data_IF_818928635650
#
_entry.id   IF_818928635650
#
_cell.length_a   1.000
_cell.length_b   1.000
_cell.length_c   1.000
_cell.angle_alpha   90.00
_cell.angle_beta   90.00
_cell.angle_gamma   90.00
#
_symmetry.space_group_name_H-M   'P 1'
#
loop_
_entity.id
_entity.type
_entity.pdbx_description
1 polymer ?
#
# COMPACT_ATOMS: atom_id res chain seq x y z
N UNK A 1 36.57 23.33 63.56
CA UNK A 1 35.25 23.22 63.15
C UNK A 1 34.80 23.58 61.79
N UNK A 2 35.44 24.46 60.78
CA UNK A 2 35.77 25.10 59.42
C UNK A 2 36.46 24.07 58.68
N UNK A 3 37.14 22.97 58.72
CA UNK A 3 37.53 22.20 57.77
C UNK A 3 36.44 20.69 57.40
N UNK A 4 35.71 20.44 58.47
CA UNK A 4 34.68 19.40 58.07
C UNK A 4 33.65 19.78 57.02
N UNK A 5 33.17 20.99 56.97
CA UNK A 5 31.94 21.73 56.33
C UNK A 5 32.79 21.10 54.43
N UNK A 6 33.64 21.50 54.39
CA UNK A 6 34.30 21.61 53.01
C UNK A 6 34.47 20.26 52.58
N UNK A 7 34.46 19.35 53.42
CA UNK A 7 34.69 17.69 52.92
C UNK A 7 33.08 17.35 52.03
N UNK A 8 32.26 17.80 53.59
CA UNK A 8 31.25 17.71 53.37
C UNK A 8 29.98 18.00 52.29
N UNK A 9 30.60 19.13 51.63
CA UNK A 9 30.37 19.79 50.02
C UNK A 9 31.00 19.30 49.11
N UNK A 10 31.97 18.33 49.21
CA UNK A 10 32.69 17.82 47.96
C UNK A 10 32.56 16.36 47.83
N UNK A 11 31.66 15.83 48.83
CA UNK A 11 31.05 14.26 48.71
C UNK A 11 29.60 14.42 47.97
N UNK A 12 28.70 15.59 48.58
CA UNK A 12 27.19 15.87 47.68
C UNK A 12 27.44 15.96 46.43
N UNK A 13 28.59 16.42 45.77
CA UNK A 13 28.46 16.88 44.30
C UNK A 13 28.69 15.51 43.66
N UNK A 14 29.57 15.03 44.24
CA UNK A 14 30.46 13.79 43.55
C UNK A 14 28.86 12.66 42.97
N UNK A 15 27.94 12.54 44.00
CA UNK A 15 27.01 11.97 44.07
C UNK A 15 26.10 12.33 43.17
N UNK A 16 25.53 13.93 42.94
CA UNK A 16 24.89 13.95 42.01
C UNK A 16 25.12 13.70 40.54
N UNK A 17 26.56 13.50 40.47
CA UNK A 17 27.19 13.70 39.01
C UNK A 17 26.81 11.87 38.64
N UNK A 18 26.90 11.28 39.46
CA UNK A 18 26.66 9.51 39.52
C UNK A 18 24.98 9.22 39.23
N UNK A 19 24.14 10.12 39.53
CA UNK A 19 22.65 9.70 39.19
C UNK A 19 22.18 10.49 38.04
N UNK A 20 23.17 11.16 37.47
CA UNK A 20 22.76 11.47 36.03
C UNK A 20 23.34 10.61 35.21
N UNK A 21 24.37 9.98 35.28
CA UNK A 21 24.92 8.62 34.12
C UNK A 21 24.13 7.60 34.20
N UNK A 22 23.26 7.64 35.12
CA UNK A 22 22.18 6.66 34.93
C UNK A 22 21.09 6.63 34.34
N UNK A 23 20.64 8.24 33.49
CA UNK A 23 20.17 8.07 32.32
C UNK A 23 20.63 7.51 31.30
N UNK A 24 20.84 6.01 31.48
CA UNK A 24 21.61 5.51 30.13
C UNK A 24 20.40 5.36 29.45
N UNK A 25 20.34 6.38 28.12
CA UNK A 25 20.38 5.73 27.26
C UNK A 25 18.61 5.21 26.38
N UNK A 26 17.98 5.71 26.66
CA UNK A 26 16.69 5.71 25.68
C UNK A 26 17.44 5.60 24.29
N UNK A 27 18.12 4.26 24.17
CA UNK A 27 18.58 4.25 22.83
C UNK A 27 17.71 3.79 21.92
N UNK A 28 16.74 4.69 20.83
CA UNK A 28 15.93 4.18 20.15
C UNK A 28 16.77 2.95 19.48
N UNK A 29 15.91 1.65 19.74
CA UNK A 29 16.22 0.57 18.97
C UNK A 29 15.91 1.26 17.61
N UNK A 30 16.79 0.69 16.56
CA UNK A 30 17.29 1.08 15.30
C UNK A 30 15.65 0.51 14.80
N UNK A 31 14.76 1.73 14.28
CA UNK A 31 13.65 1.68 13.28
C UNK A 31 14.76 0.72 12.22
N UNK A 32 14.72 -0.60 12.17
CA UNK A 32 14.66 -1.52 11.51
C UNK A 32 14.03 -1.12 10.26
N UNK A 33 15.15 -0.97 9.32
CA UNK A 33 14.54 -0.36 7.82
C UNK A 33 14.12 -1.84 6.96
N UNK A 34 12.92 -2.24 7.05
CA UNK A 34 12.85 -3.71 6.70
C UNK A 34 12.97 -3.61 5.51
N UNK A 35 13.04 -2.29 4.46
CA UNK A 35 13.38 -1.82 3.02
C UNK A 35 14.26 -0.89 3.11
N UNK A 36 14.93 -0.50 1.92
CA UNK A 36 16.19 0.16 1.75
C UNK A 36 15.92 0.84 0.56
N UNK A 37 16.59 2.20 0.85
CA UNK A 37 16.32 3.00 -0.43
C UNK A 37 14.86 3.17 -0.90
N UNK A 38 13.99 4.13 -0.14
CA UNK A 38 14.51 5.16 0.68
C UNK A 38 14.46 3.73 1.93
N UNK A 39 14.71 4.40 3.14
CA UNK A 39 14.33 3.48 4.39
C UNK A 39 12.93 3.35 4.65
N UNK A 40 12.47 2.11 4.95
CA UNK A 40 10.57 1.74 5.53
C UNK A 40 10.74 0.86 6.37
N UNK A 41 9.69 0.88 7.49
CA UNK A 41 9.51 -0.14 7.84
C UNK A 41 8.35 -1.10 7.06
N UNK A 42 8.00 -1.93 7.93
CA UNK A 42 6.86 -3.15 7.25
C UNK A 42 5.94 -2.05 6.79
N UNK A 43 4.98 -2.63 5.82
CA UNK A 43 3.73 -2.09 5.92
C UNK A 43 4.10 -0.25 5.32
N UNK A 44 4.99 0.62 5.46
CA UNK A 44 5.12 1.80 4.36
C UNK A 44 4.51 1.65 3.24
N UNK A 45 3.95 2.35 3.24
CA UNK A 45 3.19 2.71 1.68
C UNK A 45 4.02 4.06 1.04
N UNK A 46 4.82 4.17 -0.01
CA UNK A 46 5.31 5.42 -1.20
C UNK A 46 4.84 5.30 -2.28
N UNK A 47 5.37 6.25 -2.82
CA UNK A 47 5.07 6.85 -4.33
C UNK A 47 6.66 7.01 -4.86
N UNK A 48 7.27 5.45 -5.91
CA UNK A 48 8.45 5.94 -6.37
C UNK A 48 8.64 6.50 -7.53
N UNK A 49 8.59 7.77 -7.61
CA UNK A 49 8.85 8.75 -8.94
C UNK A 49 9.65 7.96 -9.80
N UNK A 50 10.83 7.04 -9.85
CA UNK A 50 11.98 6.98 -11.02
C UNK A 50 10.81 5.69 -11.41
N UNK A 51 10.32 4.68 -10.81
CA UNK A 51 9.13 3.96 -11.79
C UNK A 51 7.48 4.59 -11.98
N UNK A 52 7.19 5.27 -11.14
CA UNK A 52 6.47 6.10 -11.22
C UNK A 52 5.29 5.12 -10.82
N UNK A 53 5.48 4.23 -9.77
CA UNK A 53 4.25 3.57 -9.09
C UNK A 53 4.19 3.46 -7.60
N UNK A 54 2.89 3.30 -7.17
CA UNK A 54 2.51 2.83 -5.86
C UNK A 54 3.47 2.04 -5.47
N UNK A 55 4.57 1.94 -4.38
CA UNK A 55 5.31 0.48 -3.67
C UNK A 55 4.97 0.49 -2.02
N UNK A 56 4.92 -0.86 -1.58
CA UNK A 56 4.92 -0.76 -0.34
C UNK A 56 5.95 -1.78 0.59
N UNK A 57 6.51 -1.53 1.79
CA UNK A 57 7.55 -2.89 2.37
C UNK A 57 6.83 -4.18 2.65
N UNK A 58 7.36 -4.82 2.01
CA UNK A 58 7.01 -6.45 2.34
C UNK A 58 7.84 -7.12 3.51
N UNK A 59 8.55 -6.65 4.55
CA UNK A 59 9.51 -6.68 5.35
C UNK A 59 10.36 -6.88 4.79
N UNK A 60 10.98 -6.79 3.69
CA UNK A 60 12.56 -6.96 3.05
C UNK A 60 13.09 -6.16 1.91
N UNK A 61 11.75 -6.31 0.71
CA UNK A 61 11.89 -5.58 -0.22
C UNK A 61 10.62 -4.15 -0.26
N UNK A 62 10.95 -3.33 -1.36
CA UNK A 62 10.26 -2.54 -2.02
C UNK A 62 9.38 -3.38 -3.02
N UNK A 63 7.51 -3.64 -2.64
CA UNK A 63 6.92 -3.86 -3.92
C UNK A 63 6.05 -3.24 -4.49
N UNK A 64 6.12 -3.37 -5.83
CA UNK A 64 5.37 -2.17 -6.74
C UNK A 64 3.53 -2.61 -6.47
N UNK A 65 2.91 -1.94 -6.45
CA UNK A 65 1.51 -2.62 -6.07
C UNK A 65 1.01 -2.37 -7.51
N UNK A 66 1.46 -2.05 -8.90
CA UNK A 66 1.33 -2.55 -9.92
C UNK A 66 1.32 -3.90 -10.58
N UNK A 67 1.23 -5.06 -9.35
CA UNK A 67 1.16 -6.41 -9.40
C UNK A 67 0.69 -7.04 -10.15
N UNK A 68 -0.82 -6.57 -10.57
CA UNK A 68 -1.59 -6.92 -11.80
C UNK A 68 -1.48 -5.52 -13.12
N UNK A 69 -0.94 -6.17 -14.04
CA UNK A 69 -0.80 -5.29 -15.15
C UNK A 69 -2.55 -4.90 -15.65
N UNK A 70 -2.45 -3.20 -15.42
CA UNK A 70 -3.69 -3.20 -15.64
C UNK A 70 -3.57 -3.79 -17.14
N UNK A 71 -5.08 -4.24 -17.60
CA UNK A 71 -5.69 -4.26 -18.92
C UNK A 71 -5.23 -3.55 -19.85
N UNK A 72 -4.65 -3.21 -20.64
CA UNK A 72 -4.13 -2.02 -21.20
C UNK A 72 -5.48 -2.01 -22.85
N UNK A 73 -5.21 -3.67 -22.48
CA UNK A 73 -6.29 -3.70 -24.20
C UNK A 73 -7.84 -4.73 -23.44
N UNK A 74 -8.91 -4.63 -23.70
CA UNK A 74 -9.84 -5.35 -23.00
C UNK A 74 -10.10 -6.90 -23.52
N UNK A 75 -8.81 -7.23 -24.25
CA UNK A 75 -8.58 -8.80 -24.27
C UNK A 75 -7.87 -9.21 -23.07
N UNK A 76 -7.03 -8.65 -22.21
CA UNK A 76 -6.37 -8.83 -20.83
C UNK A 76 -6.52 -9.28 -19.91
N UNK A 77 -8.27 -9.16 -19.97
CA UNK A 77 -9.33 -9.72 -18.94
C UNK A 77 -9.60 -11.24 -18.86
N UNK A 78 -8.99 -12.10 -18.64
CA UNK A 78 -9.17 -13.27 -17.95
C UNK A 78 -10.48 -13.98 -18.54
N UNK A 79 -11.67 -13.24 -18.09
CA UNK A 79 -12.85 -13.30 -18.38
C UNK A 79 -13.89 -13.05 -19.50
N UNK A 80 -12.66 -12.27 -20.27
CA UNK A 80 -13.09 -11.44 -21.78
C UNK A 80 -13.02 -12.36 -23.03
N UNK A 81 -13.36 -12.40 -23.74
CA UNK A 81 -13.02 -12.96 -25.27
C UNK A 81 -13.81 -12.07 -26.50
N UNK A 82 -12.70 -11.35 -27.11
CA UNK A 82 -13.01 -10.70 -28.60
C UNK A 82 -12.35 -11.23 -29.51
N UNK A 83 -11.84 -12.41 -29.59
CA UNK A 83 -11.37 -13.07 -30.90
C UNK A 83 -12.48 -13.13 -31.73
N UNK A 84 -12.67 -12.08 -33.01
CA UNK A 84 -13.32 -11.85 -34.34
C UNK A 84 -14.19 -11.24 -34.06
N UNK A 85 -14.00 -10.10 -33.17
CA UNK A 85 -14.71 -8.91 -33.03
C UNK A 85 -14.73 -8.19 -34.39
N UNK A 86 -16.17 -7.75 -34.74
CA UNK A 86 -16.81 -6.74 -35.83
C UNK A 86 -16.91 -5.44 -34.92
N UNK A 87 -17.32 -4.62 -36.33
CA UNK A 87 -17.64 -3.40 -35.66
C UNK A 87 -19.39 -3.18 -35.18
N UNK A 88 -19.98 -2.64 -33.74
CA UNK A 88 -21.08 -2.98 -33.67
C UNK A 88 -21.38 -3.94 -32.53
N UNK A 89 -20.28 -5.08 -32.15
CA UNK A 89 -20.74 -5.76 -31.09
C UNK A 89 -20.29 -5.45 -30.43
N UNK A 90 -21.27 -6.06 -29.17
CA UNK A 90 -21.31 -6.15 -27.56
C UNK A 90 -20.75 -7.12 -27.38
N UNK A 91 -20.20 -6.92 -26.16
CA UNK A 91 -20.23 -7.82 -24.72
C UNK A 91 -21.26 -8.65 -24.43
N UNK A 92 -21.56 -10.35 -24.17
CA UNK A 92 -22.56 -10.89 -24.03
C UNK A 92 -22.31 -11.97 -23.10
N UNK A 93 -22.71 -11.76 -21.86
CA UNK A 93 -22.23 -13.28 -20.83
C UNK A 93 -22.79 -14.47 -21.54
N UNK A 94 -21.84 -15.27 -22.19
CA UNK A 94 -21.92 -16.54 -22.58
C UNK A 94 -22.46 -18.00 -21.33
N UNK A 95 -22.29 -17.58 -20.03
CA UNK A 95 -22.11 -17.96 -18.89
C UNK A 95 -21.39 -18.70 -18.50
N UNK A 96 -20.16 -18.83 -19.55
CA UNK A 96 -18.61 -19.04 -19.06
C UNK A 96 -17.76 -17.67 -19.32
N UNK A 97 -17.66 -17.25 -20.42
CA UNK A 97 -16.86 -15.68 -20.96
C UNK A 97 -17.83 -14.39 -20.95
N UNK A 98 -17.19 -13.53 -21.10
CA UNK A 98 -18.08 -12.42 -21.96
C UNK A 98 -17.56 -12.19 -23.31
N UNK A 99 -18.13 -12.85 -24.47
CA UNK A 99 -17.92 -12.85 -25.52
C UNK A 99 -18.27 -11.85 -26.77
N UNK A 100 -17.62 -11.53 -27.40
CA UNK A 100 -18.11 -10.36 -28.87
C UNK A 100 -19.14 -10.54 -29.09
N UNK A 101 -20.41 -10.09 -29.52
CA UNK A 101 -21.43 -10.77 -30.31
C UNK A 101 -22.31 -10.01 -30.83
N UNK A 102 -22.32 -10.25 -32.04
CA UNK A 102 -23.51 -8.74 -32.98
C UNK A 102 -24.74 -8.70 -32.03
N UNK A 103 -25.11 -7.18 -31.79
CA UNK A 103 -25.90 -6.68 -31.51
C UNK A 103 -27.47 -7.31 -32.26
N UNK A 104 -28.05 -8.25 -31.67
CA UNK A 104 -29.25 -8.90 -32.12
C UNK A 104 -30.38 -7.80 -31.50
N UNK A 105 -31.07 -7.27 -32.36
CA UNK A 105 -32.55 -6.42 -32.01
C UNK A 105 -33.35 -7.41 -31.80
N UNK A 106 -33.61 -8.05 -30.62
CA UNK A 106 -35.07 -8.60 -30.25
C UNK A 106 -34.90 -8.76 -29.01
N UNK A 107 -35.16 -7.36 -28.49
CA UNK A 107 -36.17 -7.14 -26.92
C UNK A 107 -37.40 -7.50 -27.51
N UNK A 108 -37.86 -8.80 -27.88
CA UNK A 108 -39.25 -9.17 -28.20
C UNK A 108 -39.88 -8.96 -26.20
N UNK A 109 -39.50 -8.31 -25.41
CA UNK A 109 -40.64 -8.43 -24.59
C UNK A 109 -41.57 -7.62 -24.53
N UNK A 110 -42.56 -9.56 -24.35
CA UNK A 110 -43.95 -8.94 -24.76
C UNK A 110 -44.84 -8.28 -23.72
N UNK A 111 -43.95 -7.46 -22.84
CA UNK A 111 -44.68 -6.75 -22.08
C UNK A 111 -44.20 -4.96 -22.18
N UNK A 112 -44.65 -4.30 -23.06
CA UNK A 112 -44.71 -3.26 -22.87
C UNK A 112 -45.81 -2.65 -21.76
N UNK A 113 -45.19 -2.68 -20.84
CA UNK A 113 -45.51 -2.06 -19.20
C UNK A 113 -46.34 -0.68 -20.03
N UNK A 114 -47.48 -0.82 -20.01
CA UNK A 114 -48.48 0.64 -20.12
C UNK A 114 -48.14 0.95 -18.63
N UNK A 115 -47.85 2.37 -18.31
CA UNK A 115 -47.35 2.82 -17.29
C UNK A 115 -48.88 3.83 -17.34
N UNK A 116 -49.83 2.82 -16.96
CA UNK A 116 -51.60 3.56 -16.78
C UNK A 116 -50.96 4.41 -15.56
N UNK A 117 -50.75 5.65 -15.54
CA UNK A 117 -50.96 6.86 -14.54
C UNK A 117 -52.73 6.71 -14.23
#
# INVERSE_FOLDING_TARGET
>A
MRTDMFKTLLTASATLIVAISSFSMLSATPAQAACANPVGAAGDMLYNVDSSVLQYCDDTDWIGMSGAVAPSVIDDLSDVSTGGKVVNDVLTWDGTDWIAQAVVPSEADPQVGTLTA
#
